data_IF_263276375784
#
_entry.id   IF_263276375784
#
_cell.length_a   1.000
_cell.length_b   1.000
_cell.length_c   1.000
_cell.angle_alpha   90.00
_cell.angle_beta   90.00
_cell.angle_gamma   90.00
#
_symmetry.space_group_name_H-M   'P 1'
#
loop_
_entity.id
_entity.type
_entity.pdbx_description
1 polymer ?
#
# COMPACT_ATOMS: atom_id res chain seq x y z
N UNK A 1 -1.98 -22.02 16.07
CA UNK A 1 -2.26 -20.83 15.94
C UNK A 1 -1.29 -20.53 14.53
N UNK A 2 -2.28 -20.52 13.42
CA UNK A 2 -0.90 -20.11 11.92
C UNK A 2 -0.02 -19.36 12.10
N UNK A 3 1.12 -19.92 11.92
CA UNK A 3 2.13 -19.03 12.05
C UNK A 3 1.71 -17.82 10.68
N UNK A 4 2.30 -16.89 11.05
CA UNK A 4 2.21 -15.68 10.78
C UNK A 4 3.71 -14.91 10.18
N UNK A 5 4.02 -15.28 9.00
CA UNK A 5 5.69 -15.09 8.46
C UNK A 5 5.95 -13.03 8.81
N UNK A 6 7.22 -13.35 9.47
CA UNK A 6 7.71 -11.33 9.40
C UNK A 6 8.11 -11.23 8.33
N UNK A 7 7.31 -10.12 8.27
CA UNK A 7 7.60 -9.42 6.87
C UNK A 7 8.89 -8.51 7.03
N UNK A 8 9.63 -8.73 5.85
CA UNK A 8 10.87 -8.07 5.76
C UNK A 8 10.90 -7.19 5.52
N UNK A 9 12.24 -6.21 5.33
CA UNK A 9 12.54 -5.02 5.01
C UNK A 9 12.03 -4.89 3.74
N UNK A 10 11.39 -3.80 3.04
CA UNK A 10 11.00 -3.28 1.89
C UNK A 10 12.04 -2.65 1.30
N UNK A 11 12.49 -2.54 0.33
CA UNK A 11 13.57 -1.56 -0.43
C UNK A 11 13.58 -0.09 -0.01
N UNK A 12 12.69 0.60 0.58
CA UNK A 12 12.15 1.81 1.01
C UNK A 12 12.51 1.37 2.42
N UNK A 13 12.02 0.67 2.96
CA UNK A 13 13.19 0.39 4.49
C UNK A 13 14.23 0.31 4.55
N UNK A 14 15.39 -0.93 3.92
CA UNK A 14 16.62 -0.60 3.57
C UNK A 14 17.04 0.75 3.18
N UNK A 15 16.48 1.63 2.28
CA UNK A 15 16.77 2.80 2.01
C UNK A 15 16.60 3.36 2.81
N UNK A 16 15.84 3.76 3.89
CA UNK A 16 15.47 4.64 4.82
C UNK A 16 16.44 3.88 6.18
N UNK A 17 16.90 2.59 5.94
CA UNK A 17 18.18 2.41 7.13
C UNK A 17 19.30 2.56 6.79
N UNK A 18 19.56 2.57 5.27
CA UNK A 18 21.17 3.17 4.78
C UNK A 18 21.25 4.75 4.89
N UNK A 19 20.05 5.45 4.64
CA UNK A 19 20.01 7.19 4.96
C UNK A 19 20.32 7.32 6.41
N UNK A 20 19.40 6.49 7.42
CA UNK A 20 19.76 7.05 8.69
C UNK A 20 21.16 6.31 9.37
N UNK A 21 22.13 5.55 8.97
CA UNK A 21 23.18 5.14 8.76
C UNK A 21 24.47 5.95 8.69
N UNK A 22 24.23 6.60 6.91
CA UNK A 22 24.72 7.37 6.47
C UNK A 22 24.92 8.96 7.36
N UNK A 23 23.23 9.42 7.86
CA UNK A 23 23.37 10.66 8.55
C UNK A 23 24.15 10.15 9.64
N UNK A 24 24.02 9.14 10.44
CA UNK A 24 25.07 8.96 12.12
C UNK A 24 26.51 9.00 11.59
N UNK A 25 26.61 8.62 10.16
CA UNK A 25 27.86 8.25 10.05
C UNK A 25 29.01 9.62 9.98
N UNK A 26 27.90 10.32 9.85
CA UNK A 26 28.18 11.90 9.14
C UNK A 26 28.44 12.70 10.74
N UNK A 27 27.88 11.92 11.78
CA UNK A 27 27.90 12.70 13.21
C UNK A 27 26.37 13.26 13.62
N UNK A 28 25.54 13.42 12.87
CA UNK A 28 24.35 13.45 12.87
C UNK A 28 23.99 12.88 14.14
N UNK A 29 23.53 14.25 15.18
CA UNK A 29 22.98 13.22 16.51
C UNK A 29 21.26 13.02 16.66
N UNK A 30 21.30 11.59 16.44
CA UNK A 30 20.10 11.28 16.60
C UNK A 30 19.67 10.67 18.47
N UNK A 31 18.60 11.48 19.08
CA UNK A 31 18.67 11.20 20.53
C UNK A 31 19.16 9.74 21.09
N UNK A 32 20.10 10.06 21.33
CA UNK A 32 20.44 8.62 22.23
C UNK A 32 19.77 7.89 23.23
N UNK A 33 18.32 8.50 23.90
CA UNK A 33 17.37 8.32 24.84
C UNK A 33 16.14 7.50 23.24
N UNK A 34 16.15 6.24 24.67
CA UNK A 34 15.14 5.21 23.88
C UNK A 34 14.59 5.82 23.22
N UNK A 35 13.90 5.55 22.42
CA UNK A 35 12.56 6.55 21.47
C UNK A 35 12.00 6.46 21.93
N UNK A 36 10.95 7.90 22.39
CA UNK A 36 10.00 8.35 23.34
C UNK A 36 8.68 7.06 22.03
N UNK A 37 8.37 6.72 22.60
CA UNK A 37 6.94 5.98 21.82
C UNK A 37 5.76 7.11 21.60
N UNK A 38 5.75 7.49 20.61
CA UNK A 38 5.20 9.14 20.06
C UNK A 38 3.57 8.34 20.06
N UNK A 39 3.42 7.50 19.40
CA UNK A 39 2.22 6.75 19.23
C UNK A 39 2.04 5.31 19.43
N UNK A 40 1.20 4.85 19.34
CA UNK A 40 0.59 3.36 19.90
C UNK A 40 -0.23 2.68 18.51
N UNK A 41 0.09 2.06 18.34
CA UNK A 41 -0.87 1.75 17.26
C UNK A 41 -0.90 -0.19 17.21
N UNK A 42 -2.67 -0.12 16.83
CA UNK A 42 -2.84 -1.87 17.30
C UNK A 42 -3.02 -2.31 16.06
N UNK A 43 -1.78 -3.04 15.34
CA UNK A 43 -1.62 -3.87 13.83
C UNK A 43 -3.23 -5.00 14.24
N UNK A 44 -2.95 -4.83 12.72
CA UNK A 44 -4.31 -6.60 12.22
C UNK A 44 -3.95 -7.98 13.10
N UNK A 45 -3.12 -7.80 13.86
CA UNK A 45 -3.45 -9.39 14.57
C UNK A 45 -3.40 -8.82 16.00
N UNK A 46 -3.75 -7.48 16.61
CA UNK A 46 -3.79 -7.41 17.64
C UNK A 46 -2.63 -7.11 18.68
N UNK A 47 -1.55 -6.92 17.63
CA UNK A 47 -0.51 -6.25 18.42
C UNK A 47 -0.11 -5.04 18.81
N UNK A 48 0.17 -4.03 19.71
CA UNK A 48 0.68 -3.15 20.33
C UNK A 48 1.63 -2.82 19.25
N UNK A 49 2.10 -1.63 18.28
CA UNK A 49 3.02 -0.88 17.53
C UNK A 49 3.63 0.25 18.23
N UNK A 50 4.94 0.08 18.90
CA UNK A 50 5.12 1.45 19.22
C UNK A 50 5.73 2.25 17.91
N UNK A 51 5.12 3.69 17.52
CA UNK A 51 5.50 4.31 16.35
C UNK A 51 6.59 5.31 17.54
N UNK A 52 7.70 5.59 16.57
CA UNK A 52 8.44 6.69 17.04
C UNK A 52 9.01 7.40 15.73
N UNK A 53 9.01 8.41 15.74
CA UNK A 53 9.43 9.88 14.59
C UNK A 53 10.68 10.41 15.49
N UNK A 54 11.40 10.01 15.11
CA UNK A 54 12.51 11.02 14.91
C UNK A 54 13.46 11.78 14.01
N UNK A 55 13.37 13.25 14.28
CA UNK A 55 13.84 14.29 13.66
C UNK A 55 15.24 14.58 13.16
N UNK A 56 15.80 14.46 12.07
CA UNK A 56 17.03 15.10 11.91
C UNK A 56 17.12 16.09 11.48
N UNK A 57 17.83 17.06 11.80
CA UNK A 57 18.09 18.61 11.82
C UNK A 57 18.19 18.89 10.35
N UNK A 58 19.15 18.07 10.23
CA UNK A 58 20.02 17.64 8.48
C UNK A 58 19.49 17.06 7.62
N UNK A 59 19.09 15.72 7.85
CA UNK A 59 18.24 15.11 7.12
C UNK A 59 16.70 15.07 7.02
N UNK A 60 15.72 15.65 7.65
CA UNK A 60 14.94 15.59 8.05
C UNK A 60 14.17 14.03 8.91
N UNK A 61 12.41 14.25 8.64
CA UNK A 61 12.03 13.24 9.73
C UNK A 61 11.67 11.68 9.78
N UNK A 62 12.75 10.83 10.25
CA UNK A 62 12.08 9.36 10.76
C UNK A 62 11.57 8.75 11.34
N UNK A 63 10.30 7.90 10.79
CA UNK A 63 9.69 7.12 11.44
C UNK A 63 10.52 5.69 11.71
N UNK A 64 10.51 5.39 12.75
CA UNK A 64 11.15 4.11 13.30
C UNK A 64 9.63 3.36 13.72
N UNK A 65 9.16 2.29 13.23
CA UNK A 65 8.33 1.39 13.79
C UNK A 65 9.23 0.22 14.88
N UNK A 66 8.37 -0.36 15.75
CA UNK A 66 9.06 -1.29 17.13
C UNK A 66 7.81 -2.17 17.41
N UNK A 67 8.06 -3.48 17.23
CA UNK A 67 7.36 -4.39 17.60
C UNK A 67 7.79 -5.50 18.20
N UNK A 68 7.61 -5.56 19.48
CA UNK A 68 7.60 -6.61 20.68
C UNK A 68 7.52 -8.27 20.40
N UNK A 69 8.71 -8.35 20.46
CA UNK A 69 9.00 -10.25 20.35
C UNK A 69 7.86 -10.64 21.04
N UNK A 70 7.49 -12.17 20.78
CA UNK A 70 6.99 -12.47 21.91
C UNK A 70 7.79 -13.32 23.17
N UNK A 71 9.13 -13.29 23.09
CA UNK A 71 10.02 -13.44 23.78
C UNK A 71 10.67 -12.43 24.90
N UNK A 72 10.50 -12.61 26.36
CA UNK A 72 10.83 -12.26 27.27
C UNK A 72 12.81 -11.35 26.92
N UNK A 73 12.98 -10.30 26.32
CA UNK A 73 14.41 -9.88 26.47
C UNK A 73 14.93 -9.91 25.29
N UNK A 74 14.02 -9.86 23.94
CA UNK A 74 14.22 -9.70 22.83
C UNK A 74 13.69 -7.96 22.44
N UNK A 75 14.09 -7.30 21.83
CA UNK A 75 13.54 -6.55 20.95
C UNK A 75 13.49 -6.05 19.44
N UNK A 76 12.64 -6.55 18.42
CA UNK A 76 12.93 -6.40 17.03
C UNK A 76 12.47 -5.11 16.58
N UNK A 77 13.77 -4.55 16.54
CA UNK A 77 13.42 -3.66 15.61
C UNK A 77 12.70 -3.31 14.18
N UNK A 78 11.97 -3.30 13.86
CA UNK A 78 11.68 -3.58 12.24
C UNK A 78 10.91 -1.98 11.86
N UNK A 79 12.11 -1.11 11.80
CA UNK A 79 11.79 -0.14 11.42
C UNK A 79 10.76 0.20 9.61
N UNK A 80 9.63 -0.13 9.88
CA UNK A 80 8.73 0.32 9.47
C UNK A 80 8.11 1.68 8.87
N UNK A 81 9.13 2.02 7.62
CA UNK A 81 8.54 4.02 7.34
C UNK A 81 7.27 3.42 6.43
N UNK A 82 6.01 4.11 7.18
CA UNK A 82 4.69 4.33 6.11
C UNK A 82 5.06 6.23 6.56
N UNK A 83 4.84 6.89 5.59
CA UNK A 83 5.30 8.16 5.60
C UNK A 83 3.68 8.83 5.83
N UNK A 84 3.53 10.33 6.55
CA UNK A 84 2.43 11.25 6.51
C UNK A 84 3.27 12.31 5.62
N UNK A 85 2.50 13.27 5.48
CA UNK A 85 2.57 14.56 4.67
C UNK A 85 3.80 15.23 5.27
N UNK A 86 5.05 15.85 4.59
CA UNK A 86 5.90 16.52 5.13
C UNK A 86 5.28 17.87 5.60
N UNK A 87 5.53 18.22 6.50
CA UNK A 87 6.06 19.97 7.22
C UNK A 87 7.39 20.50 6.13
N UNK A 88 7.28 21.29 5.82
CA UNK A 88 8.52 22.03 5.63
C UNK A 88 9.79 21.32 6.61
N UNK A 89 11.00 20.54 5.49
CA UNK A 89 11.69 19.84 6.52
C UNK A 89 11.78 18.50 6.51
N UNK A 90 10.66 17.29 5.87
CA UNK A 90 10.76 15.87 5.46
C UNK A 90 12.12 15.80 4.64
N UNK A 91 12.48 14.47 4.79
CA UNK A 91 14.07 13.46 4.68
C UNK A 91 13.99 13.99 2.94
N UNK A 92 14.64 14.73 1.93
CA UNK A 92 15.10 14.54 1.13
C UNK A 92 15.96 13.64 0.83
N UNK A 93 15.91 13.02 -0.40
CA UNK A 93 16.36 11.76 -1.27
C UNK A 93 15.66 10.12 -0.63
N UNK A 94 14.92 9.91 0.20
CA UNK A 94 14.61 8.43 0.22
C UNK A 94 13.77 7.56 -0.93
N UNK A 95 12.85 8.21 -1.34
CA UNK A 95 12.37 7.75 -3.06
C UNK A 95 13.57 7.36 -3.77
N UNK A 96 13.98 8.08 -4.10
CA UNK A 96 15.58 8.52 -5.01
C UNK A 96 16.31 7.38 -4.54
N UNK A 97 16.90 7.69 -3.19
CA UNK A 97 17.69 6.21 -2.89
C UNK A 97 17.22 4.87 -3.22
N UNK A 98 15.83 4.92 -2.72
CA UNK A 98 15.65 3.36 -2.46
C UNK A 98 15.50 2.92 -4.31
N UNK A 99 15.02 3.90 -5.28
CA UNK A 99 15.19 3.48 -6.78
C UNK A 99 16.78 3.45 -7.09
N UNK A 100 17.91 3.74 -6.62
CA UNK A 100 19.32 3.27 -6.47
C UNK A 100 19.50 2.39 -5.88
N UNK A 101 18.84 1.51 -4.88
CA UNK A 101 19.37 0.94 -3.90
C UNK A 101 19.67 -0.78 -4.68
N UNK A 102 20.47 -1.40 -4.51
CA UNK A 102 20.58 -3.01 -4.94
C UNK A 102 19.93 -3.78 -4.65
N UNK A 103 19.78 -5.04 -5.08
CA UNK A 103 18.90 -6.01 -4.57
C UNK A 103 19.46 -6.62 -3.29
N UNK A 104 20.68 -6.51 -3.19
CA UNK A 104 21.86 -6.42 -2.06
C UNK A 104 21.48 -5.96 -0.91
N UNK A 105 21.12 -4.43 -1.00
CA UNK A 105 21.15 -3.79 0.18
C UNK A 105 19.65 -4.28 0.57
N UNK A 106 18.73 -4.60 0.69
CA UNK A 106 17.35 -5.06 1.32
C UNK A 106 17.62 -6.88 1.74
N UNK A 107 18.20 -7.48 1.24
CA UNK A 107 18.92 -8.39 1.44
C UNK A 107 19.93 -8.83 2.98
N UNK A 108 20.71 -7.80 2.69
CA UNK A 108 21.76 -7.01 3.68
C UNK A 108 20.74 -6.88 5.34
N UNK A 109 20.23 -6.03 4.60
CA UNK A 109 19.08 -5.50 5.98
C UNK A 109 18.10 -6.48 6.45
N UNK A 110 17.75 -7.22 5.57
CA UNK A 110 16.91 -8.85 6.30
C UNK A 110 18.30 -9.23 7.18
N UNK A 111 19.00 -9.99 6.40
CA UNK A 111 20.48 -10.48 7.39
C UNK A 111 20.48 -10.22 8.68
N UNK A 112 20.71 -8.56 8.62
CA UNK A 112 21.21 -8.46 9.71
C UNK A 112 19.90 -8.18 11.06
N UNK A 113 18.38 -7.73 9.74
CA UNK A 113 17.58 -7.79 10.94
C UNK A 113 17.34 -9.79 11.55
N UNK A 114 18.34 -10.34 11.53
CA UNK A 114 17.78 -11.81 11.67
C UNK A 114 16.92 -12.72 10.51
N UNK A 115 16.54 -12.00 9.30
CA UNK A 115 15.61 -12.75 9.00
C UNK A 115 16.38 -13.54 7.55
N UNK A 116 17.23 -13.84 7.70
CA UNK A 116 17.86 -13.87 6.51
C UNK A 116 18.10 -13.37 4.97
N UNK A 117 18.83 -13.71 4.08
CA UNK A 117 18.72 -13.14 2.52
C UNK A 117 17.89 -13.65 1.72
N UNK A 118 17.57 -14.83 1.89
CA UNK A 118 16.42 -15.32 0.31
C UNK A 118 15.37 -15.07 0.63
N UNK A 119 14.43 -14.72 -0.20
CA UNK A 119 13.45 -13.60 -0.35
C UNK A 119 12.48 -15.55 0.53
N UNK A 120 11.18 -15.44 1.09
CA UNK A 120 10.39 -16.57 1.35
C UNK A 120 10.10 -17.00 0.59
N UNK A 121 9.94 -18.35 0.68
CA UNK A 121 8.52 -19.17 -0.04
C UNK A 121 6.57 -18.49 0.31
N UNK A 122 6.62 -18.15 -1.08
CA UNK A 122 5.08 -17.36 -1.11
C UNK A 122 5.08 -15.96 -1.19
N UNK A 123 6.86 -15.54 -1.31
CA UNK A 123 6.62 -13.95 -1.87
C UNK A 123 6.28 -13.87 -2.82
N UNK A 124 6.57 -12.68 -3.54
CA UNK A 124 6.29 -12.25 -4.90
C UNK A 124 8.04 -11.48 -5.04
N UNK A 125 8.91 -12.23 -6.50
CA UNK A 125 10.32 -11.34 -6.53
C UNK A 125 9.72 -10.25 -6.81
N UNK A 126 10.79 -9.64 -6.58
CA UNK A 126 10.90 -7.85 -7.01
C UNK A 126 11.80 -7.99 -8.30
N UNK A 127 11.16 -7.71 -9.77
CA UNK A 127 11.06 -7.50 -10.74
C UNK A 127 11.17 -6.50 -10.89
N UNK A 128 10.94 -5.15 -10.79
CA UNK A 128 11.04 -4.32 -11.40
C UNK A 128 12.03 -4.08 -12.04
N UNK A 129 13.06 -4.36 -12.29
CA UNK A 129 14.30 -4.08 -13.44
C UNK A 129 14.00 -4.94 -14.63
N UNK A 130 12.78 -6.07 -14.67
CA UNK A 130 12.48 -6.54 -16.07
C UNK A 130 11.26 -6.52 -16.36
N UNK A 131 9.87 -6.45 -15.13
CA UNK A 131 8.74 -6.04 -15.55
C UNK A 131 8.46 -5.07 -16.84
N UNK A 132 7.55 -5.44 -17.47
CA UNK A 132 6.44 -4.59 -18.38
C UNK A 132 4.98 -4.57 -17.94
N UNK A 133 4.56 -3.52 -18.29
CA UNK A 133 3.02 -3.70 -18.40
C UNK A 133 2.31 -4.67 -18.16
N UNK A 134 1.30 -5.60 -17.29
CA UNK A 134 0.43 -6.30 -17.59
C UNK A 134 -0.84 -6.12 -17.56
N UNK A 135 -1.92 -6.24 -18.86
CA UNK A 135 -3.48 -6.20 -18.72
C UNK A 135 -4.37 -7.19 -18.54
N UNK A 136 -5.23 -7.03 -17.29
CA UNK A 136 -6.32 -7.97 -17.63
C UNK A 136 -7.33 -7.37 -17.34
N UNK A 137 -8.26 -8.37 -18.06
CA UNK A 137 -9.69 -7.92 -18.01
C UNK A 137 -11.04 -8.92 -17.83
N UNK A 138 -11.29 -8.83 -16.71
CA UNK A 138 -12.37 -10.20 -16.71
C UNK A 138 -14.10 -9.19 -16.18
N UNK A 139 -14.80 -9.39 -16.01
CA UNK A 139 -16.33 -9.58 -15.90
C UNK A 139 -16.34 -9.72 -14.38
N UNK A 140 -16.68 -8.87 -12.81
CA UNK A 140 -16.80 -8.83 -11.96
C UNK A 140 -18.21 -8.59 -11.12
N UNK A 141 -18.78 -9.76 -10.20
CA UNK A 141 -19.56 -9.49 -9.62
C UNK A 141 -19.91 -8.59 -8.97
N UNK A 142 -20.55 -7.66 -8.75
CA UNK A 142 -20.40 -6.42 -7.53
C UNK A 142 -22.34 -6.43 -7.32
N UNK A 143 -22.39 -7.27 -5.95
CA UNK A 143 -23.82 -7.70 -5.67
C UNK A 143 -24.16 -6.64 -4.43
N UNK A 144 -22.66 -6.04 -3.91
CA UNK A 144 -22.91 -4.73 -2.74
C UNK A 144 -22.40 -3.12 -3.54
N UNK A 145 -22.00 -3.51 -4.85
CA UNK A 145 -21.55 -2.33 -5.50
C UNK A 145 -19.89 -2.07 -5.25
N UNK A 146 -19.57 -3.23 -4.75
CA UNK A 146 -17.82 -3.13 -4.03
C UNK A 146 -17.41 -4.89 -4.80
N UNK A 147 -16.19 -4.77 -4.73
CA UNK A 147 -15.20 -5.64 -5.12
C UNK A 147 -13.85 -5.26 -4.76
N UNK A 148 -13.38 -6.62 -4.02
CA UNK A 148 -12.04 -6.57 -3.56
C UNK A 148 -10.44 -6.50 -4.16
N UNK A 149 -9.35 -5.64 -3.23
CA UNK A 149 -8.22 -6.49 -3.87
C UNK A 149 -7.25 -6.93 -2.65
N UNK A 150 -7.12 -8.46 -2.77
CA UNK A 150 -6.51 -9.19 -1.74
C UNK A 150 -5.35 -9.58 -1.97
N UNK A 151 -4.24 -9.11 -0.99
CA UNK A 151 -2.91 -10.11 -0.92
C UNK A 151 -3.36 -11.89 -0.64
N UNK A 152 -2.45 -12.64 -1.06
CA UNK A 152 -3.03 -13.86 -0.81
C UNK A 152 -3.56 -14.43 0.05
N UNK A 153 -2.97 -13.57 1.40
CA UNK A 153 -3.30 -14.13 2.85
C UNK A 153 -4.19 -13.43 3.34
N UNK A 154 -4.95 -12.19 2.76
CA UNK A 154 -5.67 -11.39 3.36
C UNK A 154 -7.41 -11.97 2.98
N UNK A 155 -8.41 -11.69 3.95
CA UNK A 155 -9.84 -12.07 3.74
C UNK A 155 -10.37 -10.62 3.58
N UNK A 156 -11.86 -10.50 3.26
CA UNK A 156 -12.54 -9.60 2.66
C UNK A 156 -12.72 -8.95 4.21
N UNK A 157 -12.90 -10.04 5.26
CA UNK A 157 -12.77 -9.25 6.75
C UNK A 157 -12.07 -8.40 7.14
N UNK A 158 -10.74 -8.13 6.65
CA UNK A 158 -9.65 -7.49 6.90
C UNK A 158 -10.13 -5.78 6.32
N UNK A 159 -10.79 -5.66 5.85
CA UNK A 159 -11.35 -4.33 5.32
C UNK A 159 -12.81 -4.43 5.55
N UNK A 160 -13.52 -4.97 5.53
CA UNK A 160 -15.06 -4.99 5.92
C UNK A 160 -15.30 -5.75 7.40
N UNK A 161 -16.06 -4.49 7.78
CA UNK A 161 -16.25 -3.27 7.38
C UNK A 161 -15.31 -2.38 7.72
N UNK A 162 -15.23 -1.32 6.46
CA UNK A 162 -13.55 -0.30 6.30
C UNK A 162 -13.87 0.28 7.92
N UNK A 163 -12.46 0.12 8.17
CA UNK A 163 -12.05 0.52 9.15
C UNK A 163 -11.47 1.89 9.70
N UNK A 164 -11.49 2.14 10.56
CA UNK A 164 -11.60 3.65 11.13
C UNK A 164 -10.16 4.30 10.14
N UNK A 165 -9.24 3.65 10.24
CA UNK A 165 -7.53 3.87 10.17
C UNK A 165 -7.66 3.49 8.44
N UNK A 166 -8.40 3.55 7.47
CA UNK A 166 -7.99 2.95 6.46
C UNK A 166 -8.05 4.07 5.87
N UNK A 167 -7.15 3.82 4.72
CA UNK A 167 -6.57 4.91 4.04
C UNK A 167 -7.63 5.38 2.37
N UNK A 168 -8.25 6.19 2.46
CA UNK A 168 -9.34 6.24 1.61
C UNK A 168 -9.37 7.89 0.41
N UNK A 169 -9.75 7.54 -0.17
CA UNK A 169 -9.94 8.60 -1.82
C UNK A 169 -11.38 8.32 -2.07
N UNK A 170 -12.27 9.74 -2.16
CA UNK A 170 -13.54 8.98 -2.96
C UNK A 170 -14.27 10.54 -2.38
N UNK A 171 -15.61 10.61 -2.16
CA UNK A 171 -16.99 11.61 -2.20
C UNK A 171 -16.41 11.74 -0.96
N UNK A 172 -15.84 12.58 -0.60
CA UNK A 172 -15.92 14.24 0.59
C UNK A 172 -15.87 13.34 1.92
N UNK A 173 -15.11 14.72 2.51
CA UNK A 173 -14.96 14.47 4.22
C UNK A 173 -16.30 14.57 4.98
N UNK A 174 -17.36 13.73 4.70
CA UNK A 174 -19.25 13.95 4.54
C UNK A 174 -19.29 13.13 3.56
N UNK A 175 -19.66 11.65 3.83
CA UNK A 175 -19.99 11.07 2.97
C UNK A 175 -21.38 11.38 2.58
N UNK A 176 -21.55 11.64 1.02
CA UNK A 176 -22.95 11.48 0.34
C UNK A 176 -22.90 10.47 0.89
N UNK A 177 -24.34 9.42 0.57
CA UNK A 177 -24.81 8.36 1.46
C UNK A 177 -24.58 6.99 0.43
N UNK A 178 -24.43 7.75 -0.78
CA UNK A 178 -24.22 7.02 -2.02
C UNK A 178 -22.59 6.11 -2.45
N UNK A 179 -21.26 6.57 -1.37
CA UNK A 179 -19.88 6.07 -1.82
C UNK A 179 -19.63 5.44 -3.18
N UNK A 180 -20.27 6.43 -4.40
CA UNK A 180 -19.59 6.07 -5.07
C UNK A 180 -18.12 6.10 -5.66
N UNK A 181 -17.46 5.61 -6.73
CA UNK A 181 -16.10 6.16 -7.15
C UNK A 181 -14.83 6.28 -5.70
N UNK A 182 -15.44 5.64 -5.06
CA UNK A 182 -14.11 5.39 -3.60
C UNK A 182 -13.47 4.02 -3.71
N UNK A 183 -12.07 4.38 -3.13
CA UNK A 183 -11.19 3.21 -3.20
C UNK A 183 -10.92 3.83 -1.43
N UNK A 184 -10.95 2.56 -0.84
CA UNK A 184 -10.32 1.86 0.66
C UNK A 184 -9.39 1.17 0.79
N UNK A 185 -8.16 1.46 1.39
CA UNK A 185 -7.06 0.30 1.53
C UNK A 185 -6.63 0.35 2.64
N UNK A 186 -6.53 -1.04 3.58
CA UNK A 186 -5.76 -0.71 4.69
C UNK A 186 -4.32 -2.13 4.18
N UNK A 187 -3.40 -2.14 5.03
CA UNK A 187 -2.53 -3.33 4.81
C UNK A 187 -2.87 -4.63 4.29
N UNK A 188 -2.70 -4.76 3.00
CA UNK A 188 -2.67 -6.67 2.37
C UNK A 188 -4.64 -6.36 1.69
N UNK A 189 -5.26 -5.10 1.95
CA UNK A 189 -6.82 -5.32 1.82
C UNK A 189 -7.31 -3.74 1.44
N UNK A 190 -8.16 -3.80 0.33
CA UNK A 190 -8.24 -2.59 -0.51
C UNK A 190 -10.25 -3.11 -0.69
N UNK A 191 -10.95 -2.01 -0.74
CA UNK A 191 -11.99 -2.17 -1.41
C UNK A 191 -12.68 -1.12 -2.28
N UNK A 192 -13.02 -1.35 -3.36
CA UNK A 192 -13.12 -0.51 -4.71
C UNK A 192 -15.07 -0.44 -4.70
N UNK A 193 -14.64 0.79 -4.78
CA UNK A 193 -16.86 0.97 -5.18
C UNK A 193 -17.09 1.08 -6.35
N UNK A 194 -18.33 0.95 -6.80
CA UNK A 194 -18.91 1.00 -8.06
C UNK A 194 -20.26 1.56 -8.22
N UNK A 195 -20.61 2.47 -9.19
CA UNK A 195 -21.79 3.37 -8.95
C UNK A 195 -23.53 2.34 -8.87
N UNK A 196 -23.34 1.44 -9.36
CA UNK A 196 -24.38 0.50 -9.03
C UNK A 196 -24.15 -1.42 -8.56
N UNK A 197 -25.50 -1.52 -7.90
CA UNK A 197 -25.48 -2.69 -7.71
C UNK A 197 -25.98 -2.91 -9.21
N UNK A 198 -25.11 -3.84 -9.94
CA UNK A 198 -25.12 -4.89 -11.22
C UNK A 198 -24.72 -6.04 -10.90
N UNK A 199 -24.74 -7.38 -12.11
CA UNK A 199 -24.98 -8.29 -11.99
C UNK A 199 -23.35 -8.61 -12.33
N UNK A 200 -22.83 -8.23 -13.04
CA UNK A 200 -21.12 -7.66 -13.16
C UNK A 200 -20.79 -6.52 -13.88
N UNK A 201 -19.76 -5.90 -13.28
CA UNK A 201 -18.87 -4.56 -14.01
C UNK A 201 -17.51 -5.41 -14.68
N UNK A 202 -17.04 -4.60 -16.20
CA UNK A 202 -16.01 -5.24 -16.41
C UNK A 202 -15.24 -4.29 -15.76
N UNK A 203 -13.98 -5.03 -15.39
CA UNK A 203 -12.79 -4.39 -14.69
C UNK A 203 -12.02 -4.54 -15.41
N UNK A 204 -10.69 -3.89 -15.69
CA UNK A 204 -9.53 -3.95 -16.50
C UNK A 204 -8.75 -3.41 -15.56
N UNK A 205 -7.77 -4.27 -15.06
CA UNK A 205 -6.83 -4.48 -14.57
C UNK A 205 -5.22 -4.17 -15.00
N UNK A 206 -4.42 -3.25 -14.55
CA UNK A 206 -2.84 -2.61 -15.41
C UNK A 206 -1.83 -3.00 -14.00
N UNK A 207 -1.35 -3.76 -13.98
CA UNK A 207 0.18 -3.66 -13.11
C UNK A 207 1.16 -3.25 -14.28
N UNK A 208 1.82 -2.30 -13.67
CA UNK A 208 3.06 -1.17 -14.55
C UNK A 208 4.20 -0.99 -12.99
N UNK A 209 5.26 -1.10 -13.59
CA UNK A 209 6.27 -1.43 -13.14
C UNK A 209 6.72 0.61 -12.50
N UNK A 210 6.12 1.67 -13.49
CA UNK A 210 6.24 2.73 -12.80
C UNK A 210 4.56 3.64 -13.09
N UNK A 211 3.87 5.06 -12.71
CA UNK A 211 3.28 5.14 -13.04
C UNK A 211 2.77 5.29 -14.33
N UNK A 212 1.23 4.78 -14.82
CA UNK A 212 1.27 4.39 -16.25
C UNK A 212 0.48 5.47 -16.87
N UNK A 213 -0.05 6.85 -16.04
CA UNK A 213 -0.35 7.77 -15.91
C UNK A 213 -2.01 7.92 -15.76
N UNK A 214 -2.98 8.99 -15.49
CA UNK A 214 -4.38 8.85 -15.40
C UNK A 214 -4.72 8.79 -16.67
N UNK A 215 -6.00 8.26 -16.86
CA UNK A 215 -6.92 8.36 -17.55
C UNK A 215 -8.03 9.07 -17.44
N UNK A 216 -8.52 10.50 -17.77
CA UNK A 216 -9.21 11.26 -17.38
C UNK A 216 -10.64 11.16 -18.20
N UNK A 217 -10.40 11.13 -19.69
CA UNK A 217 -11.58 11.83 -20.26
C UNK A 217 -12.65 10.77 -20.40
N UNK A 218 -12.20 8.87 -20.12
CA UNK A 218 -12.78 7.91 -20.40
C UNK A 218 -13.85 7.88 -19.14
N UNK A 219 -13.30 8.39 -18.05
CA UNK A 219 -13.64 8.08 -16.31
C UNK A 219 -14.34 9.38 -15.79
N UNK A 220 -15.35 9.21 -14.91
CA UNK A 220 -16.32 10.16 -14.05
C UNK A 220 -15.50 10.37 -12.37
N UNK A 221 -15.20 9.32 -12.01
CA UNK A 221 -14.03 9.49 -11.00
C UNK A 221 -13.01 8.42 -10.84
N UNK A 222 -12.21 9.18 -10.73
CA UNK A 222 -10.52 8.62 -10.48
C UNK A 222 -9.84 9.08 -9.29
N UNK A 223 -9.64 8.22 -8.57
CA UNK A 223 -9.39 8.02 -7.03
C UNK A 223 -7.89 7.46 -7.10
N UNK A 224 -7.25 7.94 -5.96
CA UNK A 224 -5.60 6.98 -5.51
C UNK A 224 -5.75 6.88 -3.98
N UNK A 225 -5.36 5.64 -3.83
CA UNK A 225 -5.12 5.11 -2.43
C UNK A 225 -3.43 4.51 -2.45
N UNK A 226 -3.38 4.74 -0.93
CA UNK A 226 -1.95 3.80 -1.09
C UNK A 226 -1.93 2.48 -0.39
N UNK A 227 -1.80 1.19 -0.94
CA UNK A 227 -1.64 -0.02 -0.63
C UNK A 227 -0.35 -0.46 -0.62
N UNK A 228 -0.50 -1.57 0.39
CA UNK A 228 0.63 -1.99 1.11
C UNK A 228 0.39 -3.88 0.61
N UNK A 229 1.28 -4.37 -0.41
CA UNK A 229 1.04 -5.22 -0.42
C UNK A 229 2.42 -6.54 0.65
N UNK A 230 1.83 -7.35 1.37
CA UNK A 230 2.16 -8.55 2.47
C UNK A 230 3.11 -9.32 1.36
N UNK A 231 2.49 -10.23 0.27
CA UNK A 231 3.26 -10.98 -0.19
C UNK A 231 4.03 -10.38 -1.68
N UNK A 232 3.16 -9.61 -1.92
CA UNK A 232 2.94 -8.87 -3.36
C UNK A 232 2.35 -10.07 -4.18
N UNK A 233 1.48 -11.25 -3.56
CA UNK A 233 0.75 -11.91 -4.73
C UNK A 233 -0.33 -11.58 -4.17
N UNK A 234 -1.40 -10.97 -5.25
CA UNK A 234 -2.99 -9.96 -5.12
C UNK A 234 -3.92 -10.66 -5.82
N UNK A 235 -4.98 -10.60 -5.90
CA UNK A 235 -6.53 -11.35 -6.39
C UNK A 235 -7.53 -9.90 -6.49
N UNK A 236 -8.44 -10.51 -7.59
CA UNK A 236 -9.60 -9.83 -6.96
C UNK A 236 -10.57 -10.42 -6.47
N UNK A 237 -11.47 -10.19 -5.82
CA UNK A 237 -12.59 -11.19 -4.81
C UNK A 237 -13.48 -10.38 -5.02
N UNK A 238 -14.71 -11.46 -5.67
CA UNK A 238 -16.33 -10.67 -5.66
C UNK A 238 -16.61 -10.64 -3.92
N UNK A 239 -17.70 -10.45 -3.57
CA UNK A 239 -18.46 -10.59 -2.23
C UNK A 239 -19.66 -11.94 -1.81
N UNK A 240 -18.91 -12.73 -1.47
CA UNK A 240 -19.63 -14.29 -1.84
C UNK A 240 -19.23 -14.75 -2.86
N UNK A 241 -18.19 -14.81 -4.13
CA UNK A 241 -18.15 -15.00 -5.72
C UNK A 241 -16.94 -15.34 -6.21
N UNK A 242 -16.86 -15.02 -7.21
CA UNK A 242 -15.43 -15.32 -7.91
C UNK A 242 -14.41 -14.43 -7.32
N UNK A 243 -12.52 -15.61 -7.79
CA UNK A 243 -11.78 -14.97 -7.20
C UNK A 243 -11.05 -14.99 -8.75
N UNK A 244 -10.72 -13.59 -8.69
CA UNK A 244 -9.55 -13.46 -10.16
C UNK A 244 -8.53 -13.31 -9.97
N UNK A 245 -7.20 -14.27 -9.66
CA UNK A 245 -5.40 -14.44 -9.83
C UNK A 245 -5.10 -13.10 -10.57
N UNK A 246 -4.35 -12.06 -9.92
CA UNK A 246 -3.33 -11.34 -10.92
C UNK A 246 -1.96 -12.14 -11.09
N UNK A 247 -1.00 -11.45 -11.80
CA UNK A 247 0.09 -11.47 -12.06
C UNK A 247 0.98 -10.60 -10.68
N UNK A 248 1.78 -11.58 -10.35
CA UNK A 248 2.51 -11.12 -9.29
C UNK A 248 3.35 -9.72 -9.41
N UNK A 249 3.13 -9.05 -8.25
CA UNK A 249 3.54 -7.19 -8.35
C UNK A 249 4.74 -7.21 -8.55
N UNK A 250 5.04 -6.16 -9.33
CA UNK A 250 6.43 -5.92 -9.97
C UNK A 250 7.48 -5.83 -8.78
N UNK A 251 7.28 -4.97 -8.10
CA UNK A 251 8.12 -4.70 -6.64
C UNK A 251 8.14 -5.92 -5.57
N UNK A 252 7.33 -7.03 -5.95
CA UNK A 252 6.90 -8.17 -4.78
C UNK A 252 6.10 -7.76 -3.90
N UNK A 253 6.26 -7.69 -2.45
CA UNK A 253 5.63 -6.84 -1.11
C UNK A 253 6.52 -5.76 -0.73
N UNK A 254 5.21 -4.77 -0.27
CA UNK A 254 5.82 -3.83 -0.41
C UNK A 254 4.77 -2.46 -0.92
N UNK A 255 5.58 -1.42 -0.64
CA UNK A 255 4.00 0.05 -0.96
C UNK A 255 3.80 0.01 -2.60
N UNK A 256 2.26 0.19 -2.66
CA UNK A 256 2.35 0.27 -3.87
C UNK A 256 1.05 1.54 -3.96
N UNK A 257 0.61 2.20 -5.36
CA UNK A 257 -0.43 3.23 -5.54
C UNK A 257 -1.31 2.22 -6.11
N UNK A 258 -2.91 2.52 -6.38
CA UNK A 258 -3.92 1.80 -6.17
C UNK A 258 -4.53 3.61 -7.13
N UNK A 259 -4.67 3.14 -8.19
CA UNK A 259 -5.34 4.60 -9.25
C UNK A 259 -6.84 3.66 -9.78
N UNK A 260 -7.77 4.00 -9.08
CA UNK A 260 -9.65 3.30 -9.42
C UNK A 260 -10.53 4.20 -10.24
N UNK A 261 -10.41 3.97 -11.07
CA UNK A 261 -11.20 4.87 -11.97
C UNK A 261 -12.64 4.29 -12.33
N UNK A 262 -13.62 4.77 -12.18
CA UNK A 262 -15.03 4.63 -12.40
C UNK A 262 -16.05 5.59 -13.70
N UNK A 263 -16.39 4.67 -14.71
CA UNK A 263 -17.29 5.34 -15.31
C UNK A 263 -18.78 4.85 -15.18
N UNK A 264 -19.13 5.54 -14.74
CA UNK A 264 -20.78 5.19 -14.51
C UNK A 264 -21.59 4.99 -15.83
N UNK A 265 -22.68 4.37 -15.80
CA UNK A 265 -23.37 4.49 -16.84
C UNK A 265 -23.77 5.60 -17.33
N UNK A 266 -23.85 6.45 -18.39
CA UNK A 266 -24.48 7.40 -19.09
C UNK A 266 -25.71 7.42 -19.81
N UNK A 267 -26.64 8.23 -20.13
CA UNK A 267 -27.63 8.26 -21.34
C UNK A 267 -27.61 7.55 -22.24
N UNK A 268 -26.08 7.91 -22.34
CA UNK A 268 -25.99 6.83 -23.96
C UNK A 268 -25.94 5.75 -24.39
N UNK A 269 -25.96 5.00 -23.30
CA UNK A 269 -26.25 4.08 -23.32
C UNK A 269 -24.70 2.67 -22.94
N UNK A 270 -23.50 3.84 -22.94
CA UNK A 270 -22.08 2.75 -22.26
C UNK A 270 -22.23 2.20 -20.78
N UNK A 271 -21.97 1.05 -20.61
CA UNK A 271 -21.89 0.16 -19.62
C UNK A 271 -21.02 0.99 -18.81
N UNK A 272 -21.34 0.89 -17.00
CA UNK A 272 -20.62 1.03 -15.91
C UNK A 272 -18.90 0.10 -16.04
N UNK A 273 -17.62 0.97 -15.95
CA UNK A 273 -17.09 0.04 -16.17
C UNK A 273 -15.90 0.61 -15.00
N UNK A 274 -14.89 -0.26 -14.75
CA UNK A 274 -13.57 0.03 -13.68
C UNK A 274 -12.17 -0.11 -14.35
N UNK A 275 -11.46 0.88 -14.26
CA UNK A 275 -10.55 0.62 -14.29
C UNK A 275 -9.24 0.70 -12.89
N UNK A 276 -8.19 -0.22 -13.00
CA UNK A 276 -7.62 -0.32 -11.84
C UNK A 276 -6.09 -0.44 -12.48
N UNK A 277 -5.57 0.54 -11.97
CA UNK A 277 -3.90 0.96 -12.15
C UNK A 277 -3.07 0.52 -11.00
N UNK A 278 -2.23 -0.30 -10.69
CA UNK A 278 -1.31 -0.55 -9.58
C UNK A 278 -0.12 -0.49 -10.07
N UNK A 279 0.84 0.01 -9.56
CA UNK A 279 2.20 0.55 -9.72
C UNK A 279 2.86 0.61 -8.17
N UNK A 280 4.56 0.35 -8.00
CA UNK A 280 5.51 0.83 -6.76
C UNK A 280 4.89 2.32 -6.55
N UNK A 281 4.57 2.53 -5.77
CA UNK A 281 5.15 3.99 -5.25
C UNK A 281 5.65 4.11 -3.72
N UNK A 282 6.83 4.45 -3.58
CA UNK A 282 5.96 5.26 -1.91
C UNK A 282 5.22 5.90 -1.74
N UNK A 283 5.08 5.67 -0.28
CA UNK A 283 3.30 6.23 0.25
C UNK A 283 3.76 8.20 -0.03
N UNK A 284 2.30 8.20 -0.98
CA UNK A 284 1.30 9.66 -0.61
C UNK A 284 0.22 9.55 -0.71
N UNK A 285 -0.06 10.89 0.29
CA UNK A 285 -1.70 10.58 0.65
C UNK A 285 -2.24 10.15 -0.18
N UNK A 286 -3.72 9.41 0.21
CA UNK A 286 -5.16 9.33 -0.83
C UNK A 286 -5.45 10.47 -1.82
N UNK A 287 -5.37 10.93 -2.93
CA UNK A 287 -5.99 11.96 -3.36
C UNK A 287 -7.70 11.37 -4.56
N UNK A 288 -8.03 12.70 -4.65
CA UNK A 288 -9.23 12.88 -5.79
C UNK A 288 -8.22 13.41 -7.12
N UNK A 289 -8.29 12.92 -8.26
CA UNK A 289 -7.73 13.35 -9.47
C UNK A 289 -8.87 13.97 -10.30
N UNK A 290 -10.39 13.31 -10.45
CA UNK A 290 -11.36 13.39 -10.92
C UNK A 290 -12.54 13.07 -10.11
N UNK A 291 -13.45 13.92 -9.99
CA UNK A 291 -14.50 13.61 -9.35
C UNK A 291 -15.66 14.40 -9.68
N UNK A 292 -17.11 13.48 -9.40
CA UNK A 292 -18.01 14.28 -10.37
C UNK A 292 -18.61 14.80 -9.29
N UNK A 293 -19.36 16.48 -9.87
CA UNK A 293 -20.09 17.31 -8.77
C UNK A 293 -21.27 16.81 -8.35
N UNK A 294 -21.20 17.03 -6.96
CA UNK A 294 -21.91 17.23 -5.78
C UNK A 294 -23.26 17.16 -6.60
N UNK A 295 -23.99 16.66 -7.12
CA UNK A 295 -25.38 16.62 -7.51
C UNK A 295 -26.52 17.25 -6.03
#
# INVERSE_FOLDING_TARGET
MPYRPVPRPTREEAAADAIVRECKARGHAFPQKAPRVDETSIDPAGRTVDITRTPCPGCGTVRSTTRPVPRPGTTLVAAVGIFERPSPGDVPGVAERAARITDEEPADAAERAGLGRSVPAGFAPDRRGTARPETLTFSVGVPARQFYLLDQHAGVDAIVPVPADAEGAGAGAGAGADGVGQADAVPGAAVLWTARRAAAVPVTVVIAPNDPGAELDGYDDVVEVAYRAHTGHVRIEELGGARHGLPPLHAGYGPYRLRHHLRTPADTGEGEACLLQIWPEVYRRPSVLKGRPAG
#
